data_IF_946691524589
#
_entry.id   IF_946691524589
#
_cell.length_a   1.000
_cell.length_b   1.000
_cell.length_c   1.000
_cell.angle_alpha   90.00
_cell.angle_beta   90.00
_cell.angle_gamma   90.00
#
_symmetry.space_group_name_H-M   'P 1'
#
loop_
_entity.id
_entity.type
_entity.pdbx_description
1 polymer ?
#
# COMPACT_ATOMS: atom_id res chain seq x y z
N UNK A 1 -7.85 1.57 28.04
CA UNK A 1 -7.86 2.35 26.29
C UNK A 1 -6.49 2.59 26.02
N UNK A 2 -5.70 1.98 25.09
CA UNK A 2 -4.66 2.27 24.57
C UNK A 2 -4.40 3.93 24.35
N UNK A 3 -2.84 4.57 24.75
CA UNK A 3 -2.78 5.68 24.36
C UNK A 3 -1.94 5.97 23.47
N UNK A 4 -3.22 6.34 21.87
CA UNK A 4 -1.88 6.55 21.09
C UNK A 4 -1.50 8.27 21.28
N UNK A 5 -0.59 8.12 20.76
CA UNK A 5 0.49 9.48 20.83
C UNK A 5 0.42 9.99 19.35
N UNK A 6 -0.30 10.85 19.30
CA UNK A 6 -0.34 12.18 18.28
C UNK A 6 0.64 12.35 17.97
N UNK A 7 0.99 12.32 16.42
CA UNK A 7 1.97 13.14 15.36
C UNK A 7 2.25 14.36 15.64
N UNK A 8 3.40 14.76 15.76
CA UNK A 8 3.63 16.20 15.69
C UNK A 8 3.43 17.26 14.80
N UNK A 9 3.34 16.23 13.60
CA UNK A 9 3.49 17.26 12.37
C UNK A 9 2.61 15.91 10.95
N UNK A 10 1.97 16.71 10.40
CA UNK A 10 1.00 15.74 9.58
C UNK A 10 1.26 16.82 7.99
N UNK A 11 1.56 15.96 6.86
CA UNK A 11 1.26 16.72 5.49
C UNK A 11 0.23 15.84 4.81
N UNK A 12 -0.48 16.38 3.72
CA UNK A 12 -1.69 15.68 2.79
C UNK A 12 -0.72 14.63 1.90
N UNK A 13 -1.41 13.42 2.30
CA UNK A 13 -0.89 12.32 1.12
C UNK A 13 -1.37 11.78 -0.33
N UNK A 14 -1.51 12.97 -0.89
CA UNK A 14 -2.13 13.58 -2.46
C UNK A 14 -3.09 12.26 -2.67
N UNK A 15 -4.06 11.53 -1.73
CA UNK A 15 -5.10 10.76 -1.79
C UNK A 15 -5.89 10.62 -1.11
N UNK A 16 -7.13 11.34 -1.67
CA UNK A 16 -8.38 11.21 -1.11
C UNK A 16 -8.88 10.67 0.37
N UNK A 17 -8.74 9.32 -0.35
CA UNK A 17 -9.39 8.34 1.00
C UNK A 17 -8.20 7.88 2.22
N UNK A 18 -6.79 8.65 2.08
CA UNK A 18 -6.20 8.71 3.24
C UNK A 18 -5.94 9.96 4.01
N UNK A 19 -6.22 11.08 3.39
CA UNK A 19 -6.23 12.40 3.92
C UNK A 19 -4.87 12.60 4.63
N UNK A 20 -4.69 12.89 5.83
CA UNK A 20 -3.23 13.47 6.20
C UNK A 20 -2.49 12.14 6.64
N UNK A 21 -1.10 12.54 6.15
CA UNK A 21 -0.02 11.46 7.12
C UNK A 21 1.06 12.19 7.75
N UNK A 22 2.03 11.30 8.83
CA UNK A 22 2.59 12.15 9.37
C UNK A 22 4.03 12.50 8.38
N UNK A 23 4.54 13.74 8.73
CA UNK A 23 5.50 14.07 7.76
C UNK A 23 6.66 13.23 7.52
N UNK A 24 7.04 12.30 8.26
CA UNK A 24 8.10 11.49 8.51
C UNK A 24 8.09 10.58 7.39
N UNK A 25 6.98 10.32 6.57
CA UNK A 25 6.31 9.07 6.12
C UNK A 25 6.81 9.34 4.29
N UNK A 26 7.29 8.42 3.81
CA UNK A 26 7.59 8.64 2.75
C UNK A 26 7.11 7.67 1.54
N UNK A 27 6.20 8.46 0.11
CA UNK A 27 6.02 7.63 -0.60
C UNK A 27 6.85 6.62 -1.66
N UNK A 28 6.92 5.64 -1.42
CA UNK A 28 7.81 4.67 -2.13
C UNK A 28 6.56 4.21 -3.17
N UNK A 29 7.24 3.31 -4.56
CA UNK A 29 6.61 2.60 -5.11
C UNK A 29 6.70 1.05 -4.39
N UNK A 30 5.34 0.84 -4.28
CA UNK A 30 5.25 -1.10 -3.57
C UNK A 30 6.30 -2.15 -4.52
N UNK A 31 6.74 -1.89 -5.59
CA UNK A 31 7.97 -2.83 -6.13
C UNK A 31 9.24 -2.44 -6.03
N UNK A 32 9.92 -1.13 -4.96
CA UNK A 32 10.97 -1.19 -4.44
C UNK A 32 10.63 -1.43 -2.36
N UNK A 33 9.86 -1.46 -2.61
CA UNK A 33 9.84 -1.49 -0.56
C UNK A 33 9.51 -2.76 -0.10
N UNK A 34 8.66 -4.33 -0.72
CA UNK A 34 8.38 -5.27 -0.84
C UNK A 34 9.33 -6.61 -1.40
N UNK A 35 9.37 -7.89 -1.24
CA UNK A 35 9.48 -8.92 -1.74
C UNK A 35 8.39 -9.22 -2.56
N UNK A 36 8.28 -9.20 -4.28
CA UNK A 36 6.97 -9.91 -4.42
C UNK A 36 7.44 -11.14 -5.02
N UNK A 37 6.46 -11.88 -5.21
CA UNK A 37 6.52 -13.49 -5.76
C UNK A 37 5.37 -13.38 -7.02
N UNK A 38 6.07 -13.68 -8.20
CA UNK A 38 4.84 -13.90 -9.14
C UNK A 38 4.20 -15.55 -8.49
N UNK A 39 2.92 -15.34 -8.64
CA UNK A 39 1.64 -16.24 -8.34
C UNK A 39 1.34 -17.62 -9.36
N UNK A 40 2.35 -17.13 -10.44
CA UNK A 40 2.29 -18.29 -11.28
C UNK A 40 1.16 -18.70 -11.97
N UNK A 41 0.24 -17.92 -11.76
CA UNK A 41 -1.49 -18.44 -11.63
C UNK A 41 -1.86 -17.63 -13.47
N UNK A 42 -1.75 -18.88 -14.56
CA UNK A 42 -2.50 -18.97 -15.41
C UNK A 42 -3.75 -17.46 -15.43
N UNK A 43 -3.43 -16.47 -16.66
CA UNK A 43 -4.09 -15.43 -16.44
C UNK A 43 -5.80 -15.47 -17.80
N UNK A 44 -5.87 -16.92 -17.85
CA UNK A 44 -7.22 -17.36 -18.26
C UNK A 44 -8.17 -17.96 -17.43
N UNK A 45 -9.65 -16.76 -17.86
CA UNK A 45 -10.67 -17.20 -17.00
C UNK A 45 -11.43 -17.86 -18.06
N UNK A 46 -12.19 -18.36 -17.31
CA UNK A 46 -12.85 -19.65 -17.22
C UNK A 46 -14.44 -19.06 -16.45
N UNK A 47 -15.29 -19.19 -17.60
CA UNK A 47 -16.82 -19.15 -17.09
C UNK A 47 -16.59 -20.09 -15.68
N UNK A 48 -16.80 -20.99 -15.17
CA UNK A 48 -17.00 -21.76 -14.14
C UNK A 48 -15.85 -21.11 -13.07
N UNK A 49 -15.41 -20.36 -13.17
CA UNK A 49 -14.18 -19.98 -12.24
C UNK A 49 -14.06 -18.27 -11.24
N UNK A 50 -14.27 -18.59 -10.04
CA UNK A 50 -14.48 -17.32 -9.32
C UNK A 50 -13.24 -16.61 -9.96
N UNK A 51 -13.83 -15.19 -9.81
CA UNK A 51 -12.76 -14.02 -10.37
C UNK A 51 -11.82 -13.38 -9.47
N UNK A 52 -10.41 -13.59 -9.11
CA UNK A 52 -10.11 -12.93 -7.97
C UNK A 52 -9.43 -12.17 -8.63
N UNK A 53 -9.36 -10.85 -7.81
CA UNK A 53 -8.67 -9.84 -8.08
C UNK A 53 -7.00 -10.36 -7.86
N UNK A 54 -6.17 -9.46 -8.69
CA UNK A 54 -4.76 -10.02 -8.79
C UNK A 54 -4.30 -8.43 -8.15
N UNK A 55 -3.72 -8.26 -7.11
CA UNK A 55 -2.87 -7.28 -6.60
C UNK A 55 -1.41 -7.10 -7.57
N UNK A 56 -1.75 -5.36 -8.31
CA UNK A 56 -0.88 -5.43 -8.80
C UNK A 56 0.26 -4.52 -8.40
N UNK A 57 1.57 -5.26 -8.70
CA UNK A 57 2.72 -4.53 -8.27
C UNK A 57 3.13 -2.64 -8.69
N UNK A 58 2.30 -2.26 -9.20
CA UNK A 58 2.14 -0.55 -9.60
C UNK A 58 1.72 0.35 -8.02
N UNK A 59 1.14 -0.32 -7.70
CA UNK A 59 0.65 -0.01 -6.15
C UNK A 59 2.08 1.37 -5.85
N UNK A 60 1.26 2.73 -4.99
CA UNK A 60 2.50 2.81 -3.99
C UNK A 60 2.43 2.97 -2.52
N UNK A 61 3.33 2.47 -1.65
CA UNK A 61 3.15 2.82 -0.37
C UNK A 61 3.41 3.88 0.22
N UNK A 62 2.85 4.44 0.95
CA UNK A 62 2.97 4.95 2.14
C UNK A 62 3.85 4.63 3.33
N UNK A 63 5.27 4.37 3.96
CA UNK A 63 5.98 3.73 4.16
C UNK A 63 6.37 4.66 5.66
N UNK A 64 6.65 4.36 6.78
CA UNK A 64 6.91 4.88 8.25
C UNK A 64 8.74 4.40 7.72
N UNK A 65 9.38 6.06 7.98
CA UNK A 65 10.75 5.54 8.13
C UNK A 65 11.00 5.13 9.92
N UNK A 66 11.52 4.45 9.86
CA UNK A 66 12.06 4.14 11.08
C UNK A 66 13.66 5.13 11.35
N UNK A 67 13.59 6.35 12.21
CA UNK A 67 14.13 6.98 12.68
C UNK A 67 15.40 5.84 13.43
#
# INVERSE_FOLDING_TARGET
MSQYKAYTSCKDSGVEWIGQVPEHWEVKRLRHVGRYSNSGVDKKSYEDQQTVELCNSHGCLLQRVHQ
#
